data_IF_613289208274
#
_entry.id   IF_613289208274
#
_cell.length_a   1.000
_cell.length_b   1.000
_cell.length_c   1.000
_cell.angle_alpha   90.00
_cell.angle_beta   90.00
_cell.angle_gamma   90.00
#
_symmetry.space_group_name_H-M   'P 1'
#
loop_
_entity.id
_entity.type
_entity.pdbx_description
1 polymer ?
#
# COMPACT_ATOMS: atom_id res chain seq x y z
N UNK A 1 -3.31 -10.47 5.35
CA UNK A 1 -2.93 -9.23 4.71
C UNK A 1 -2.12 -8.42 5.68
N UNK A 2 -1.06 -7.82 5.21
CA UNK A 2 -0.20 -7.06 6.08
C UNK A 2 -0.35 -5.56 5.79
N UNK A 3 -0.85 -4.78 6.76
CA UNK A 3 -0.93 -3.33 6.62
C UNK A 3 0.47 -2.72 6.64
N UNK A 4 0.81 -1.99 5.62
CA UNK A 4 2.15 -1.43 5.52
C UNK A 4 2.21 0.01 6.04
N UNK A 5 1.10 0.49 6.58
CA UNK A 5 1.03 1.81 7.14
C UNK A 5 0.72 2.86 6.10
N UNK A 6 1.46 2.80 5.02
CA UNK A 6 1.32 3.69 3.89
C UNK A 6 -0.01 3.44 3.17
N UNK A 7 -0.50 4.44 2.50
CA UNK A 7 -1.73 4.34 1.79
C UNK A 7 -1.53 4.81 0.33
N UNK A 8 -2.48 4.53 -0.51
CA UNK A 8 -2.43 4.90 -1.92
C UNK A 8 -3.57 5.85 -2.24
N UNK A 9 -3.93 6.65 -1.24
CA UNK A 9 -5.02 7.60 -1.33
C UNK A 9 -4.72 8.69 -2.37
N UNK A 10 -3.58 9.32 -2.21
CA UNK A 10 -3.21 10.43 -3.06
C UNK A 10 -2.44 9.92 -4.24
N UNK A 11 -1.42 9.17 -3.97
CA UNK A 11 -0.56 8.62 -4.98
C UNK A 11 -0.39 7.14 -4.70
N UNK A 12 0.04 6.33 -5.68
CA UNK A 12 0.24 4.88 -5.51
C UNK A 12 1.25 4.55 -4.41
N UNK A 13 1.33 3.29 -4.06
CA UNK A 13 2.19 2.84 -3.00
C UNK A 13 3.66 2.84 -3.43
N UNK A 14 4.50 3.28 -2.53
CA UNK A 14 5.94 3.28 -2.70
C UNK A 14 6.42 1.99 -2.05
N UNK A 15 5.59 1.50 -1.15
CA UNK A 15 5.81 0.28 -0.44
C UNK A 15 5.58 -0.98 -1.33
N UNK A 16 5.35 -0.76 -2.64
CA UNK A 16 5.18 -1.84 -3.60
C UNK A 16 6.44 -2.70 -3.67
N UNK A 17 7.57 -2.11 -3.33
CA UNK A 17 8.86 -2.80 -3.31
C UNK A 17 8.85 -3.87 -2.19
N UNK A 18 8.10 -3.58 -1.14
CA UNK A 18 7.98 -4.46 0.01
C UNK A 18 6.92 -5.53 -0.29
N UNK A 19 6.12 -5.27 -1.29
CA UNK A 19 5.06 -6.18 -1.68
C UNK A 19 3.70 -5.66 -1.28
N UNK A 20 3.67 -4.40 -0.88
CA UNK A 20 2.43 -3.78 -0.47
C UNK A 20 1.71 -3.24 -1.70
N UNK A 21 0.53 -3.72 -1.91
CA UNK A 21 -0.24 -3.33 -3.06
C UNK A 21 -1.35 -2.37 -2.64
N UNK A 22 -1.78 -1.53 -3.56
CA UNK A 22 -2.87 -0.61 -3.31
C UNK A 22 -4.16 -1.40 -3.18
N UNK A 23 -4.66 -1.50 -1.99
CA UNK A 23 -5.84 -2.27 -1.69
C UNK A 23 -6.75 -1.46 -0.80
N UNK A 24 -7.84 -0.99 -1.38
CA UNK A 24 -8.85 -0.16 -0.70
C UNK A 24 -8.21 1.13 -0.18
N UNK A 25 -7.50 1.80 -1.09
CA UNK A 25 -6.83 3.08 -0.85
C UNK A 25 -5.68 3.01 0.17
N UNK A 26 -5.37 1.84 0.64
CA UNK A 26 -4.31 1.66 1.61
C UNK A 26 -3.34 0.59 1.08
N UNK A 27 -2.10 0.65 1.48
CA UNK A 27 -1.12 -0.29 1.00
C UNK A 27 -1.08 -1.53 1.89
N UNK A 28 -1.55 -2.62 1.35
CA UNK A 28 -1.58 -3.89 2.04
C UNK A 28 -0.88 -4.92 1.24
N UNK A 29 -0.15 -5.74 1.90
CA UNK A 29 0.47 -6.86 1.29
C UNK A 29 -0.55 -7.94 1.09
#
# INVERSE_FOLDING_TARGET
AIPCGESCVYIPCISVVIGCSCRNKVCYR
#
